data_IF_296730687144
#
_entry.id   IF_296730687144
#
_cell.length_a   1.000
_cell.length_b   1.000
_cell.length_c   1.000
_cell.angle_alpha   90.00
_cell.angle_beta   90.00
_cell.angle_gamma   90.00
#
_symmetry.space_group_name_H-M   'P 1'
#
loop_
_entity.id
_entity.type
_entity.pdbx_description
1 polymer ?
#
# COMPACT_ATOMS: atom_id res chain seq x y z
N UNK A 1 -6.28 -2.28 0.91
CA UNK A 1 -5.36 -2.82 -0.88
C UNK A 1 -4.16 -2.81 -0.50
N UNK A 2 -3.39 -3.47 -1.22
CA UNK A 2 -1.39 -3.08 -0.74
C UNK A 2 -1.35 -2.89 -2.17
N UNK A 3 -0.23 -2.02 -1.77
CA UNK A 3 0.79 -1.15 -2.88
C UNK A 3 2.08 -2.01 -2.83
N UNK A 4 2.68 -2.67 -4.28
CA UNK A 4 3.72 -3.20 -4.27
C UNK A 4 4.55 -2.71 -4.83
N UNK A 5 6.08 -1.75 -4.89
CA UNK A 5 6.51 -1.82 -5.45
C UNK A 5 7.45 -2.34 -5.98
N UNK A 6 7.33 -2.76 -7.72
CA UNK A 6 7.45 -3.72 -8.44
C UNK A 6 9.57 -3.10 -8.59
N UNK A 7 9.86 -1.93 -8.44
CA UNK A 7 11.81 -1.60 -8.47
C UNK A 7 11.89 -1.94 -7.41
N UNK A 8 11.65 -2.68 -6.03
CA UNK A 8 12.30 -3.12 -5.08
C UNK A 8 12.04 -2.00 -3.83
N UNK A 9 11.94 -0.73 -4.04
CA UNK A 9 12.32 0.26 -3.17
C UNK A 9 11.27 -0.37 -1.51
N UNK A 10 11.42 0.50 -1.07
CA UNK A 10 10.96 0.28 0.41
C UNK A 10 9.48 1.10 0.51
N UNK A 11 8.57 0.52 0.94
CA UNK A 11 7.07 0.51 0.59
C UNK A 11 6.73 1.72 1.50
N UNK A 12 7.56 2.32 2.30
CA UNK A 12 7.08 3.63 3.56
C UNK A 12 7.38 4.55 2.08
N UNK A 13 7.99 4.47 1.15
CA UNK A 13 8.43 5.64 0.17
C UNK A 13 7.08 6.29 -0.81
N UNK A 14 6.23 4.95 -0.83
CA UNK A 14 4.66 4.20 -0.99
C UNK A 14 3.40 5.49 -0.75
N UNK A 15 3.66 5.79 0.79
CA UNK A 15 2.94 6.39 1.90
C UNK A 15 2.88 8.07 1.21
N UNK A 16 3.76 8.99 1.07
CA UNK A 16 3.34 10.00 0.43
C UNK A 16 2.40 10.10 -0.62
N UNK A 17 2.53 9.84 -1.84
CA UNK A 17 2.19 9.49 -2.53
C UNK A 17 0.69 9.24 -2.95
N UNK A 18 0.00 8.00 -1.73
CA UNK A 18 -0.72 7.52 -1.78
C UNK A 18 -1.47 8.37 -0.86
N UNK A 19 -0.89 9.16 0.29
CA UNK A 19 -1.91 10.00 1.29
C UNK A 19 -2.58 10.93 0.08
N UNK A 20 -1.71 11.61 -0.85
CA UNK A 20 -1.73 12.73 -1.68
C UNK A 20 -2.96 12.54 -2.03
N UNK A 21 -3.17 11.37 -2.63
CA UNK A 21 -4.49 10.54 -2.96
C UNK A 21 -5.48 10.17 -2.52
N UNK A 22 -5.68 10.67 -0.90
CA UNK A 22 -6.62 10.15 0.11
C UNK A 22 -6.33 8.82 0.24
N UNK A 23 -5.69 8.26 0.40
CA UNK A 23 -5.54 6.80 0.97
C UNK A 23 -4.70 7.00 2.48
N UNK A 24 -5.63 6.24 3.04
CA UNK A 24 -5.33 6.04 4.77
C UNK A 24 -4.34 4.90 4.90
N UNK A 25 -3.19 5.07 5.18
CA UNK A 25 -2.20 4.12 5.60
C UNK A 25 -2.67 2.94 7.08
N UNK A 26 -2.37 1.73 6.76
CA UNK A 26 -3.14 1.01 7.54
C UNK A 26 -1.81 0.30 8.25
N UNK A 27 -0.67 0.20 7.42
CA UNK A 27 0.47 -0.58 8.13
C UNK A 27 1.50 -0.78 6.46
N UNK A 28 2.53 -1.54 7.02
CA UNK A 28 3.25 -2.97 5.97
C UNK A 28 2.73 -4.18 6.11
N UNK A 29 2.88 -4.37 4.77
CA UNK A 29 2.77 -5.70 4.32
C UNK A 29 3.69 -6.61 4.65
N UNK A 30 3.61 -7.88 4.65
CA UNK A 30 4.88 -9.22 4.92
C UNK A 30 6.51 -8.68 3.99
N UNK A 31 6.48 -8.09 3.58
CA UNK A 31 7.56 -7.81 2.50
C UNK A 31 7.89 -6.40 2.16
N UNK A 32 8.92 -5.91 2.64
CA UNK A 32 9.83 -4.32 2.82
C UNK A 32 9.22 -3.48 1.81
N UNK A 33 8.78 -3.77 0.30
CA UNK A 33 7.93 -3.09 -0.45
C UNK A 33 6.46 -3.12 -0.69
N UNK A 34 6.03 -3.94 0.31
CA UNK A 34 4.50 -3.96 0.33
C UNK A 34 4.08 -2.89 1.37
N UNK A 35 2.92 -1.76 1.09
CA UNK A 35 2.19 -1.12 2.26
C UNK A 35 0.56 -1.29 1.55
N UNK A 36 0.41 -1.14 3.32
CA UNK A 36 -1.07 -1.59 3.17
C UNK A 36 -2.06 -0.41 3.51
N UNK A 37 -3.09 -0.07 2.33
CA UNK A 37 -4.07 1.38 2.18
C UNK A 37 -5.00 0.94 2.13
N UNK A 38 -6.01 2.09 2.71
CA UNK A 38 -7.79 2.16 2.75
C UNK A 38 -7.55 3.18 1.85
N UNK A 39 -8.67 2.80 0.58
CA UNK A 39 -8.34 4.39 -0.28
C UNK A 39 -9.43 3.80 -1.13
N UNK A 40 -10.01 4.65 -2.34
CA UNK A 40 -10.98 4.38 -3.61
C UNK A 40 -9.81 4.18 -4.80
N UNK A 41 -10.25 2.90 -5.14
CA UNK A 41 -9.72 2.39 -6.42
C UNK A 41 -9.29 3.37 -7.67
N UNK A 42 -10.44 3.57 -7.86
CA UNK A 42 -10.33 4.54 -9.00
C UNK A 42 -9.72 5.77 -8.72
N UNK A 43 -9.05 6.25 -8.07
CA UNK A 43 -8.38 6.88 -7.40
C UNK A 43 -6.94 7.07 -7.57
N UNK A 44 -6.49 5.52 -7.23
CA UNK A 44 -5.49 4.98 -6.53
C UNK A 44 -4.37 4.41 -7.77
N UNK A 45 -5.30 3.81 -8.53
CA UNK A 45 -4.83 2.95 -9.68
C UNK A 45 -4.12 2.99 -10.10
N UNK A 46 -4.46 4.14 -11.67
CA UNK A 46 -3.60 4.28 -12.07
C UNK A 46 -2.30 5.17 -11.77
N UNK A 47 -2.64 6.10 -11.24
CA UNK A 47 -1.53 6.89 -10.72
C UNK A 47 -0.09 6.03 -9.99
N UNK A 48 -0.18 4.98 -9.38
CA UNK A 48 0.87 4.02 -8.84
C UNK A 48 0.99 3.13 -9.78
N UNK A 49 0.12 2.67 -10.69
CA UNK A 49 0.90 1.89 -11.95
C UNK A 49 1.84 2.71 -12.59
N UNK A 50 1.54 4.01 -13.24
CA UNK A 50 2.62 4.88 -13.85
C UNK A 50 3.59 4.72 -13.27
N UNK A 51 3.66 4.67 -11.80
CA UNK A 51 5.03 4.81 -11.03
C UNK A 51 5.59 3.46 -10.72
N UNK A 52 5.34 2.49 -11.67
CA UNK A 52 5.63 1.07 -11.16
C UNK A 52 5.32 0.50 -9.99
N UNK A 53 4.27 1.02 -8.87
CA UNK A 53 3.34 0.70 -8.01
C UNK A 53 2.24 -0.19 -8.50
N UNK A 54 2.21 -2.08 -8.23
CA UNK A 54 1.28 -3.07 -8.22
C UNK A 54 0.29 -2.06 -7.30
N UNK A 55 -0.87 -1.95 -7.58
CA UNK A 55 -1.93 -1.96 -6.80
C UNK A 55 -2.97 -3.53 -7.20
N UNK A 56 -3.28 -3.78 -5.84
CA UNK A 56 -3.99 -5.28 -5.67
C UNK A 56 -4.89 -5.20 -3.95
N UNK A 57 -6.08 -5.84 -4.05
CA UNK A 57 -6.67 -6.40 -2.82
C UNK A 57 -5.82 -6.96 -2.01
N UNK A 58 -5.58 -6.05 -0.90
CA UNK A 58 -4.73 -7.21 0.23
C UNK A 58 -5.48 -8.16 0.63
N UNK A 59 -4.85 -9.48 0.66
CA UNK A 59 -5.46 -10.61 1.68
C UNK A 59 -5.64 -10.15 2.74
N UNK A 60 -6.63 -10.40 3.57
CA UNK A 60 -7.74 -10.60 4.82
C UNK A 60 -6.46 -10.40 5.85
N UNK A 61 -5.45 -11.35 5.62
CA UNK A 61 -4.64 -11.66 6.61
C UNK A 61 -3.72 -10.83 7.00
N UNK A 62 -3.27 -9.72 6.21
CA UNK A 62 -2.27 -8.52 6.19
C UNK A 62 -3.11 -7.68 6.84
N UNK A 63 -4.80 -7.68 6.88
CA UNK A 63 -5.18 -6.60 6.95
C UNK A 63 -5.53 -6.71 8.66
N UNK A 64 -4.42 -6.50 9.49
CA UNK A 64 -4.56 -6.90 11.42
C UNK A 64 -3.17 -7.11 11.67
N UNK A 65 -2.14 -7.46 10.47
CA UNK A 65 -0.76 -7.33 11.04
C UNK A 65 -0.02 -6.53 11.80
N UNK A 66 -1.19 -5.32 11.49
CA UNK A 66 -0.59 -3.95 12.40
C UNK A 66 -0.56 -3.52 13.50
N UNK A 67 -1.64 -4.49 14.20
CA UNK A 67 -1.99 -4.41 15.40
C UNK A 67 -1.12 -5.72 15.95
N UNK A 68 -0.20 -5.37 16.67
CA UNK A 68 0.59 -5.84 18.12
C UNK A 68 -0.04 -5.57 19.27
N UNK A 69 -0.92 -6.11 19.63
CA UNK A 69 -1.25 -5.90 21.22
C UNK A 69 -0.74 -6.87 22.37
N UNK A 70 0.43 -6.57 22.68
CA UNK A 70 1.33 -7.04 24.25
C UNK A 70 2.19 -6.77 24.36
#
# INVERSE_FOLDING_TARGET
>A
MALIALDGTVGDRLAGPAIARGADLLGRGPARNILLIRADRGRIFLPMLSRGVLVIAAPQSWCGAGKDPS
#
